data_IF_836638421527
#
_entry.id   IF_836638421527
#
_cell.length_a   1.000
_cell.length_b   1.000
_cell.length_c   1.000
_cell.angle_alpha   90.00
_cell.angle_beta   90.00
_cell.angle_gamma   90.00
#
_symmetry.space_group_name_H-M   'P 1'
#
loop_
_entity.id
_entity.type
_entity.pdbx_description
1 polymer ?
#
# COMPACT_ATOMS: atom_id res chain seq x y z
N UNK A 1 -1.63 -7.83 37.20
CA UNK A 1 -0.57 -8.37 36.28
C UNK A 1 -0.93 -9.89 36.08
N UNK A 2 -0.95 -10.77 36.92
CA UNK A 2 -1.31 -12.31 36.81
C UNK A 2 -2.86 -12.42 35.85
N UNK A 3 -3.59 -12.13 36.39
CA UNK A 3 -4.89 -12.35 36.58
C UNK A 3 -5.31 -11.33 35.04
N UNK A 4 -4.97 -10.32 34.70
CA UNK A 4 -4.97 -9.56 33.85
C UNK A 4 -4.35 -10.17 32.37
N UNK A 5 -3.01 -11.15 32.86
CA UNK A 5 -2.39 -11.96 31.59
C UNK A 5 -3.56 -13.18 31.79
N UNK A 6 -3.98 -13.38 32.62
CA UNK A 6 -5.07 -14.84 32.17
C UNK A 6 -6.11 -14.81 31.63
N UNK A 7 -6.71 -13.51 32.17
CA UNK A 7 -8.16 -12.76 31.36
C UNK A 7 -7.62 -12.90 30.11
N UNK A 8 -6.56 -11.96 29.27
CA UNK A 8 -5.71 -11.95 27.81
C UNK A 8 -5.61 -12.88 27.10
N UNK A 9 -4.93 -13.84 27.89
CA UNK A 9 -4.96 -15.36 27.49
C UNK A 9 -6.12 -16.21 27.26
N UNK A 10 -7.06 -16.26 27.95
CA UNK A 10 -8.64 -16.57 27.67
C UNK A 10 -9.20 -15.76 26.59
N UNK A 11 -9.14 -14.58 26.52
CA UNK A 11 -9.58 -14.37 25.45
C UNK A 11 -8.97 -14.15 23.85
N UNK A 12 -7.80 -14.38 24.14
CA UNK A 12 -6.70 -15.16 22.54
C UNK A 12 -7.15 -16.06 22.13
N UNK A 13 -6.92 -16.78 23.63
CA UNK A 13 -7.52 -18.76 22.76
C UNK A 13 -9.40 -18.42 22.57
N UNK A 14 -10.05 -18.07 23.33
CA UNK A 14 -11.83 -17.30 22.68
C UNK A 14 -11.40 -17.12 20.89
N UNK A 15 -10.80 -16.26 21.20
CA UNK A 15 -10.83 -15.44 19.30
C UNK A 15 -10.02 -16.65 18.20
N UNK A 16 -9.15 -17.22 19.32
CA UNK A 16 -8.53 -18.18 18.14
C UNK A 16 -9.54 -19.38 17.54
N UNK A 17 -10.17 -19.76 18.65
CA UNK A 17 -11.04 -21.01 18.08
C UNK A 17 -12.02 -20.42 17.20
N UNK A 18 -12.46 -19.01 16.84
CA UNK A 18 -13.46 -18.47 16.19
C UNK A 18 -13.01 -17.93 15.03
N UNK A 19 -11.70 -18.29 14.80
CA UNK A 19 -10.40 -18.07 13.71
C UNK A 19 -10.72 -15.99 13.39
N UNK A 20 -10.78 -15.30 14.83
CA UNK A 20 -10.28 -13.84 15.04
C UNK A 20 -8.80 -14.46 14.90
N UNK A 21 -8.45 -14.23 14.07
CA UNK A 21 -6.95 -14.34 14.23
C UNK A 21 -6.14 -12.57 14.45
N UNK A 22 -6.50 -12.12 13.72
CA UNK A 22 -5.87 -10.60 14.34
C UNK A 22 -6.09 -10.20 15.70
N UNK A 23 -7.28 -10.60 15.91
CA UNK A 23 -7.91 -9.98 17.76
C UNK A 23 -7.01 -10.91 18.48
N UNK A 24 -7.06 -12.39 18.14
CA UNK A 24 -5.76 -13.00 18.92
C UNK A 24 -4.52 -12.23 19.44
N UNK A 25 -3.95 -12.30 17.84
CA UNK A 25 -2.56 -11.45 18.42
C UNK A 25 -2.64 -10.33 18.87
N UNK A 26 -3.46 -9.53 18.97
CA UNK A 26 -3.93 -8.05 19.49
C UNK A 26 -3.92 -8.46 20.84
N UNK A 27 -4.78 -9.86 21.40
CA UNK A 27 -4.73 -10.05 22.84
C UNK A 27 -3.61 -10.79 23.36
N UNK A 28 -3.06 -11.25 22.59
CA UNK A 28 -1.34 -11.63 23.04
C UNK A 28 -0.22 -10.20 23.21
N UNK A 29 -0.35 -9.56 22.71
CA UNK A 29 0.43 -8.52 22.59
C UNK A 29 0.20 -7.57 23.63
N UNK A 30 -0.58 -7.13 24.46
CA UNK A 30 -1.63 -6.54 25.51
C UNK A 30 -1.15 -7.55 26.55
N UNK A 31 -1.13 -8.50 26.44
CA UNK A 31 -0.36 -9.57 27.49
C UNK A 31 0.95 -9.84 28.01
N UNK A 32 1.46 -9.56 26.82
CA UNK A 32 3.13 -9.95 26.77
C UNK A 32 3.93 -8.69 27.74
N UNK A 33 3.83 -7.31 27.97
CA UNK A 33 4.14 -6.16 28.50
C UNK A 33 4.10 -6.97 29.97
N UNK A 34 3.25 -7.39 30.14
CA UNK A 34 2.65 -7.83 32.20
C UNK A 34 3.13 -9.36 32.04
N UNK A 35 3.94 -9.99 31.04
CA UNK A 35 3.84 -11.18 31.72
C UNK A 35 5.28 -11.85 29.96
N UNK A 36 6.16 -11.05 30.19
CA UNK A 36 6.94 -11.09 29.28
C UNK A 36 7.51 -12.69 28.56
N UNK A 37 7.55 -13.81 29.43
CA UNK A 37 8.47 -14.94 29.65
C UNK A 37 7.21 -15.89 29.78
N UNK A 38 5.68 -15.52 29.52
CA UNK A 38 4.57 -16.40 29.77
C UNK A 38 4.60 -17.29 28.60
N UNK A 39 5.30 -18.53 28.35
CA UNK A 39 5.25 -19.75 27.50
C UNK A 39 3.80 -19.90 26.79
N UNK A 40 2.75 -19.93 27.85
CA UNK A 40 1.49 -20.14 27.30
C UNK A 40 1.05 -18.97 25.97
N UNK A 41 1.52 -18.02 26.11
CA UNK A 41 0.92 -16.60 25.01
C UNK A 41 2.27 -16.97 24.10
N UNK A 42 3.26 -17.57 23.79
CA UNK A 42 3.83 -18.54 22.75
C UNK A 42 3.08 -19.53 22.25
N UNK A 43 2.79 -20.44 22.42
CA UNK A 43 2.10 -21.41 22.43
C UNK A 43 0.65 -20.89 21.46
N UNK A 44 -0.09 -20.17 22.15
CA UNK A 44 -0.75 -19.64 21.38
C UNK A 44 -0.40 -18.91 20.43
N UNK A 45 0.58 -18.37 20.34
CA UNK A 45 0.87 -17.47 18.70
C UNK A 45 1.34 -18.44 17.63
N UNK A 46 2.43 -19.59 18.11
CA UNK A 46 2.40 -20.59 17.77
C UNK A 46 0.96 -21.28 16.86
N UNK A 47 0.00 -21.67 17.43
CA UNK A 47 -1.19 -21.79 17.17
C UNK A 47 -1.93 -21.06 16.10
N UNK A 48 -1.98 -19.73 16.50
CA UNK A 48 -2.54 -18.96 15.72
C UNK A 48 -1.77 -18.70 13.94
N UNK A 49 -0.21 -19.22 14.01
CA UNK A 49 0.32 -19.36 13.37
C UNK A 49 -0.10 -20.54 11.93
N UNK A 50 -0.24 -21.38 12.94
CA UNK A 50 -0.56 -22.90 12.50
C UNK A 50 -1.85 -22.96 11.51
N UNK A 51 -3.20 -22.01 12.29
CA UNK A 51 -4.09 -22.17 11.56
C UNK A 51 -4.12 -20.99 10.62
N UNK A 52 -3.60 -19.77 10.81
CA UNK A 52 -3.38 -19.01 9.26
C UNK A 52 -2.81 -19.71 8.41
N UNK A 53 -1.58 -20.54 8.37
CA UNK A 53 -1.45 -21.46 7.38
C UNK A 53 -2.56 -22.17 6.41
N UNK A 54 -3.27 -22.82 7.19
CA UNK A 54 -4.24 -23.53 6.84
C UNK A 54 -5.38 -22.91 5.97
N UNK A 55 -5.79 -21.78 6.79
CA UNK A 55 -6.89 -20.77 5.32
C UNK A 55 -5.65 -20.50 4.28
N UNK A 56 -4.49 -19.77 4.26
CA UNK A 56 -4.27 -19.59 2.88
C UNK A 56 -3.78 -20.60 2.04
N UNK A 57 -3.90 -21.87 2.08
CA UNK A 57 -3.72 -22.99 1.19
C UNK A 57 -5.02 -23.58 0.36
N UNK A 58 -6.21 -22.30 0.45
CA UNK A 58 -7.07 -22.36 -0.26
C UNK A 58 -7.58 -21.36 -1.40
N UNK A 59 -7.31 -20.14 -1.42
CA UNK A 59 -7.52 -19.37 -1.72
C UNK A 59 -6.45 -18.36 -1.80
N UNK A 60 -5.40 -17.90 -2.71
CA UNK A 60 -5.09 -16.54 -3.71
C UNK A 60 -6.26 -15.26 -3.87
N UNK A 61 -6.67 -15.05 -2.05
CA UNK A 61 -8.11 -13.87 -2.15
C UNK A 61 -7.38 -12.17 -2.46
N UNK A 62 -8.42 -11.90 -3.28
CA UNK A 62 -8.33 -10.39 -3.39
C UNK A 62 -7.96 -9.90 -1.58
N UNK A 63 -8.07 -8.40 -1.62
CA UNK A 63 -8.53 -7.89 -0.38
C UNK A 63 -9.93 -8.13 0.15
N UNK A 64 -10.25 -8.48 1.13
CA UNK A 64 -11.05 -9.18 2.21
C UNK A 64 -12.40 -8.34 1.57
N UNK A 65 -13.59 -8.85 1.00
CA UNK A 65 -14.66 -7.92 0.87
C UNK A 65 -14.70 -6.57 2.35
N UNK A 66 -15.09 -5.65 1.86
CA UNK A 66 -15.48 -4.63 3.18
C UNK A 66 -16.69 -5.49 3.87
N UNK A 67 -16.75 -5.11 5.36
CA UNK A 67 -17.52 -6.12 6.19
C UNK A 67 -18.97 -5.21 5.72
N UNK A 68 -20.51 -5.83 5.56
CA UNK A 68 -21.38 -5.43 5.26
C UNK A 68 -21.49 -4.16 6.15
N UNK A 69 -22.15 -3.01 5.85
CA UNK A 69 -22.45 -1.54 6.55
C UNK A 69 -23.51 -1.84 7.53
N UNK A 70 -24.51 -3.15 7.59
CA UNK A 70 -25.02 -3.43 8.60
C UNK A 70 -24.38 -4.26 9.98
N UNK A 71 -22.96 -4.41 10.15
CA UNK A 71 -22.05 -4.71 10.88
C UNK A 71 -21.75 -3.39 11.98
N UNK A 72 -22.03 -2.60 11.55
CA UNK A 72 -21.75 -1.18 12.27
C UNK A 72 -22.59 -0.46 12.81
N UNK A 73 -23.84 -0.84 12.94
CA UNK A 73 -25.04 -0.85 14.24
C UNK A 73 -24.16 0.19 15.30
N UNK A 74 -24.15 1.28 15.36
CA UNK A 74 -23.38 2.32 16.53
C UNK A 74 -24.07 2.28 17.80
N UNK A 75 -23.46 1.01 18.23
CA UNK A 75 -23.72 0.75 19.98
C UNK A 75 -21.86 0.55 20.12
N UNK A 76 -21.45 1.95 20.58
CA UNK A 76 -20.41 2.05 21.30
C UNK A 76 -20.65 1.43 22.16
N UNK A 77 -19.76 -0.32 22.31
CA UNK A 77 -19.23 -0.88 23.74
C UNK A 77 -18.58 0.14 24.73
N UNK A 78 -19.17 1.35 25.23
CA UNK A 78 -18.13 2.39 25.98
C UNK A 78 -18.98 2.02 27.42
N UNK A 79 -19.91 0.72 27.82
CA UNK A 79 -19.54 0.38 28.79
C UNK A 79 -18.77 -0.70 29.57
N UNK A 80 -18.15 -0.64 28.93
CA UNK A 80 -16.79 -2.12 29.47
C UNK A 80 -15.64 -1.33 30.55
N UNK A 81 -15.25 -0.02 30.36
CA UNK A 81 -14.42 0.81 31.10
C UNK A 81 -14.84 1.48 32.39
N UNK A 82 -15.98 0.88 32.90
CA UNK A 82 -16.74 1.27 34.55
C UNK A 82 -16.42 -0.48 35.55
N UNK A 83 -15.88 -1.38 35.22
CA UNK A 83 -16.09 -2.67 35.72
C UNK A 83 -14.42 -2.44 36.81
N UNK A 84 -14.95 -2.67 37.80
CA UNK A 84 -13.79 -2.73 38.83
C UNK A 84 -14.46 -3.81 39.50
N UNK A 85 -13.49 -5.05 39.82
CA UNK A 85 -13.35 -5.66 40.85
C UNK A 85 -13.31 -7.27 40.48
N UNK A 86 -13.75 -8.10 40.85
CA UNK A 86 -13.81 -9.58 41.22
C UNK A 86 -14.46 -10.34 39.51
N UNK A 87 -15.74 -9.51 39.01
CA UNK A 87 -16.11 -9.72 37.97
C UNK A 87 -15.65 -10.01 36.85
N UNK A 88 -14.65 -8.92 36.24
CA UNK A 88 -13.94 -9.11 34.89
C UNK A 88 -13.97 -10.65 34.32
N UNK A 89 -13.90 -11.58 35.32
CA UNK A 89 -13.18 -12.99 34.52
C UNK A 89 -14.99 -13.75 34.46
N UNK A 90 -16.01 -13.46 34.87
CA UNK A 90 -17.08 -13.77 34.55
C UNK A 90 -17.89 -13.10 33.46
N UNK A 91 -17.72 -12.03 33.52
CA UNK A 91 -18.13 -10.36 32.52
C UNK A 91 -17.26 -10.90 31.35
N UNK A 92 -15.87 -11.21 31.24
CA UNK A 92 -15.51 -11.65 29.71
C UNK A 92 -15.34 -13.10 29.21
N UNK A 93 -15.90 -13.76 29.87
CA UNK A 93 -17.13 -15.27 29.84
C UNK A 93 -18.24 -14.64 29.29
N UNK A 94 -18.80 -13.84 29.60
CA UNK A 94 -20.18 -13.36 29.14
C UNK A 94 -19.95 -12.88 27.76
N UNK A 95 -19.11 -11.58 27.64
CA UNK A 95 -18.74 -11.16 26.51
C UNK A 95 -18.40 -11.49 25.53
N UNK A 96 -17.53 -12.96 25.79
CA UNK A 96 -17.68 -13.88 24.73
C UNK A 96 -18.52 -14.76 24.22
N UNK A 97 -19.31 -15.31 25.38
CA UNK A 97 -20.29 -16.18 24.99
C UNK A 97 -21.59 -15.17 23.98
N UNK A 98 -21.65 -13.69 24.38
CA UNK A 98 -22.38 -12.82 23.26
C UNK A 98 -21.79 -12.61 21.63
N UNK A 99 -20.45 -12.55 21.75
CA UNK A 99 -19.73 -13.35 20.15
C UNK A 99 -19.96 -14.57 19.51
N UNK A 100 -20.54 -14.87 20.15
CA UNK A 100 -21.40 -16.33 19.24
C UNK A 100 -22.80 -15.93 18.65
N UNK A 101 -23.18 -14.60 18.93
CA UNK A 101 -24.65 -14.65 18.48
C UNK A 101 -23.99 -13.69 17.18
N UNK A 102 -22.59 -13.21 17.01
CA UNK A 102 -22.59 -12.33 16.03
C UNK A 102 -21.39 -13.19 14.68
N UNK A 103 -21.20 -14.69 15.18
CA UNK A 103 -20.73 -15.36 14.74
C UNK A 103 -20.91 -16.42 13.41
N UNK A 104 -22.55 -15.96 12.74
CA UNK A 104 -23.23 -16.27 11.54
C UNK A 104 -22.69 -15.25 10.13
N UNK A 105 -21.80 -14.77 10.38
CA UNK A 105 -20.97 -14.15 9.04
C UNK A 105 -20.55 -15.65 8.56
N UNK A 106 -19.70 -15.67 7.25
CA UNK A 106 -19.31 -16.72 6.82
C UNK A 106 -17.80 -16.83 7.16
N UNK A 107 -17.63 -18.05 7.19
CA UNK A 107 -15.74 -18.04 7.69
C UNK A 107 -14.93 -17.66 6.34
N UNK A 108 -15.97 -17.49 5.39
CA UNK A 108 -14.88 -17.03 3.67
C UNK A 108 -14.43 -15.26 4.09
N UNK A 109 -15.21 -14.52 4.81
CA UNK A 109 -15.76 -13.28 5.08
C UNK A 109 -14.61 -12.63 6.10
N UNK A 110 -13.67 -13.55 6.56
CA UNK A 110 -12.75 -13.45 7.93
C UNK A 110 -11.37 -12.96 6.97
N UNK A 111 -10.78 -11.49 7.67
CA UNK A 111 -9.86 -11.24 7.14
C UNK A 111 -8.24 -12.65 6.92
N UNK A 112 -8.12 -12.94 5.84
CA UNK A 112 -6.85 -13.47 6.25
C UNK A 112 -5.30 -12.71 7.02
N UNK A 113 -4.50 -13.81 7.81
CA UNK A 113 -3.39 -13.16 8.19
C UNK A 113 -2.70 -12.55 6.82
N UNK A 114 -2.76 -11.99 6.00
CA UNK A 114 -1.19 -11.52 5.05
C UNK A 114 -0.30 -11.30 5.44
N UNK A 115 1.05 -11.38 4.55
CA UNK A 115 2.34 -11.57 5.27
C UNK A 115 2.73 -12.52 6.58
N UNK A 116 1.94 -12.38 7.24
CA UNK A 116 2.24 -13.19 8.41
C UNK A 116 2.01 -14.65 8.24
N UNK A 117 1.26 -15.58 7.58
CA UNK A 117 0.85 -16.53 7.03
C UNK A 117 1.66 -17.37 6.25
N UNK A 118 2.40 -16.39 5.72
CA UNK A 118 3.71 -16.75 4.46
C UNK A 118 5.07 -16.72 5.38
N UNK A 119 5.31 -16.26 6.33
CA UNK A 119 6.40 -16.52 7.15
C UNK A 119 6.46 -17.98 8.00
N UNK A 120 8.25 -17.89 8.21
CA UNK A 120 8.68 -19.35 9.42
C UNK A 120 7.69 -18.86 10.65
N UNK A 121 7.50 -20.44 11.25
CA UNK A 121 6.57 -20.35 12.37
C UNK A 121 7.39 -19.51 13.44
N UNK A 122 8.57 -19.66 13.41
CA UNK A 122 9.62 -19.25 14.65
C UNK A 122 10.00 -17.69 14.30
N UNK A 123 10.10 -16.96 13.02
CA UNK A 123 10.13 -16.08 12.66
C UNK A 123 8.99 -14.84 13.03
N UNK A 124 7.74 -16.24 12.82
CA UNK A 124 6.18 -15.19 12.89
C UNK A 124 5.63 -14.56 14.53
N UNK A 125 6.42 -15.63 15.21
CA UNK A 125 6.87 -15.72 16.99
C UNK A 125 6.95 -14.59 17.35
N UNK A 126 8.74 -14.66 16.67
CA UNK A 126 9.72 -13.72 17.54
C UNK A 126 9.45 -12.48 16.58
N UNK A 127 8.60 -12.47 15.24
CA UNK A 127 7.90 -10.72 14.96
C UNK A 127 7.05 -10.22 15.77
N UNK A 128 5.82 -11.05 16.02
CA UNK A 128 4.88 -10.75 16.81
C UNK A 128 4.97 -10.33 18.18
N UNK A 129 6.19 -10.52 18.62
CA UNK A 129 6.96 -10.25 20.27
C UNK A 129 7.25 -8.71 20.26
N UNK A 130 7.73 -8.27 18.94
CA UNK A 130 8.47 -6.92 18.74
C UNK A 130 7.50 -5.82 18.13
N UNK A 131 6.02 -6.58 17.79
CA UNK A 131 4.82 -5.36 17.65
C UNK A 131 4.43 -4.65 18.48
N UNK A 132 3.99 -3.70 18.31
CA UNK A 132 3.10 -2.46 18.84
C UNK A 132 1.98 -2.57 18.84
N UNK A 133 1.11 -2.59 19.93
CA UNK A 133 -0.40 -2.45 19.92
C UNK A 133 -0.58 -0.87 19.63
N UNK A 134 -1.38 -0.52 19.06
CA UNK A 134 -1.95 0.71 19.46
C UNK A 134 -3.66 0.55 19.07
N UNK A 135 -4.22 1.66 19.97
CA UNK A 135 -5.33 2.29 19.75
C UNK A 135 -5.73 3.48 19.35
N UNK A 136 -6.73 3.82 18.57
CA UNK A 136 -6.77 5.43 18.03
C UNK A 136 -8.22 5.20 17.70
N UNK A 137 -8.64 6.74 18.14
CA UNK A 137 -10.00 7.34 18.07
C UNK A 137 -10.05 8.03 16.85
N UNK A 138 -11.37 7.73 16.26
CA UNK A 138 -11.75 8.55 15.05
C UNK A 138 -11.21 9.89 15.09
N UNK A 139 -11.08 10.20 13.76
CA UNK A 139 -10.31 11.59 13.08
C UNK A 139 -8.53 11.32 13.41
N UNK A 140 -7.89 10.49 14.08
CA UNK A 140 -6.78 9.86 14.30
C UNK A 140 -6.06 9.96 12.80
N UNK A 141 -5.33 10.51 12.56
CA UNK A 141 -4.29 10.30 11.26
C UNK A 141 -2.98 9.04 11.30
N UNK A 142 -3.38 7.95 10.66
CA UNK A 142 -2.18 7.07 11.00
C UNK A 142 -0.99 7.23 10.00
N UNK A 143 -1.61 7.62 9.11
CA UNK A 143 -0.57 7.75 7.29
C UNK A 143 -0.55 8.60 7.23
N UNK A 144 0.22 10.17 6.75
CA UNK A 144 -0.13 11.06 6.05
C UNK A 144 0.39 10.98 4.70
N UNK A 145 0.17 11.84 3.62
CA UNK A 145 0.46 12.12 2.59
C UNK A 145 1.70 13.18 2.29
N UNK A 146 2.68 12.51 1.51
CA UNK A 146 3.92 12.99 1.79
C UNK A 146 5.02 13.09 2.60
N UNK A 147 4.62 12.34 3.77
CA UNK A 147 5.52 12.11 4.82
C UNK A 147 5.69 10.29 4.95
N UNK A 148 7.14 10.65 4.67
CA UNK A 148 8.04 8.90 4.99
C UNK A 148 7.20 8.46 6.15
N UNK A 149 7.35 7.24 6.07
CA UNK A 149 7.08 6.18 7.52
C UNK A 149 7.89 4.77 7.33
N UNK A 150 8.59 5.31 8.50
CA UNK A 150 9.49 3.61 8.81
C UNK A 150 8.33 2.31 9.51
N UNK A 151 7.15 2.42 8.94
CA UNK A 151 6.73 1.57 10.19
C UNK A 151 5.46 0.71 8.57
N UNK A 152 5.18 -0.56 8.77
CA UNK A 152 4.04 -1.19 8.47
C UNK A 152 3.00 -1.08 9.94
N UNK A 153 1.61 -0.80 8.91
CA UNK A 153 0.35 -1.04 9.97
C UNK A 153 -0.41 -2.03 9.35
N UNK A 154 -1.07 -2.73 10.58
CA UNK A 154 -1.74 -3.77 10.14
C UNK A 154 -3.22 -3.36 11.34
N UNK A 155 -4.77 -3.35 10.25
CA UNK A 155 -5.39 -3.06 11.31
C UNK A 155 -6.44 -3.97 11.57
N UNK A 156 -6.40 -4.23 12.85
CA UNK A 156 -7.17 -5.17 13.37
C UNK A 156 -8.48 -5.25 13.61
N UNK A 157 -9.16 -3.91 13.91
CA UNK A 157 -10.59 -3.77 14.00
C UNK A 157 -10.48 -2.19 13.76
N UNK A 158 -11.76 -1.74 13.55
CA UNK A 158 -12.64 -0.49 13.27
C UNK A 158 -12.63 -0.38 11.56
N UNK A 159 -12.90 1.01 11.12
CA UNK A 159 -11.88 1.29 9.99
C UNK A 159 -11.26 2.59 9.49
N UNK A 160 -11.08 2.82 8.49
CA UNK A 160 -9.83 3.75 8.03
C UNK A 160 -10.19 4.35 6.76
N UNK A 161 -10.42 5.82 6.60
CA UNK A 161 -10.37 6.21 5.09
C UNK A 161 -8.98 6.64 4.43
N UNK A 162 -8.90 6.01 3.32
CA UNK A 162 -7.60 6.78 2.76
C UNK A 162 -7.94 7.71 1.78
N UNK A 163 -7.57 8.57 1.64
CA UNK A 163 -7.60 10.47 0.71
C UNK A 163 -6.44 11.02 0.20
N UNK A 164 -6.28 11.46 -0.62
CA UNK A 164 -5.69 12.32 -1.55
C UNK A 164 -6.12 13.83 -1.68
N UNK A 165 -4.79 14.42 -1.90
CA UNK A 165 -5.18 15.90 -1.99
C UNK A 165 -5.17 16.10 -3.60
N UNK A 166 -6.26 16.61 -4.01
CA UNK A 166 -6.21 16.88 -5.50
C UNK A 166 -6.98 18.10 -5.71
N UNK A 167 -6.19 19.00 -6.36
CA UNK A 167 -6.58 20.08 -6.32
C UNK A 167 -6.98 21.43 -4.95
N UNK A 168 -5.83 20.75 -4.45
CA UNK A 168 -6.32 21.35 -2.78
C UNK A 168 -7.42 21.12 -2.12
N UNK A 169 -7.85 20.15 -2.74
CA UNK A 169 -9.29 19.63 -1.70
C UNK A 169 -9.09 18.22 -1.58
N UNK A 170 -9.43 17.33 -0.40
CA UNK A 170 -9.42 16.16 -0.27
C UNK A 170 -10.11 14.91 -0.70
N UNK A 171 -9.92 14.10 -1.15
CA UNK A 171 -10.67 13.35 -2.35
C UNK A 171 -10.32 11.98 -1.00
N UNK A 172 -11.64 11.39 -0.88
CA UNK A 172 -11.52 9.80 -0.60
C UNK A 172 -11.25 8.92 -1.81
N UNK A 173 -10.79 7.75 -1.49
CA UNK A 173 -10.03 7.04 -2.45
C UNK A 173 -10.34 5.31 -2.57
N UNK A 174 -11.02 5.28 -0.86
CA UNK A 174 -11.15 3.90 -0.74
C UNK A 174 -10.91 3.52 1.07
N UNK A 175 -11.88 3.16 1.53
CA UNK A 175 -12.03 2.72 3.53
C UNK A 175 -11.21 1.62 3.34
N UNK A 176 -10.71 1.08 4.35
CA UNK A 176 -9.45 0.07 4.79
C UNK A 176 -10.36 -0.67 6.04
N UNK A 177 -10.74 -1.87 6.14
CA UNK A 177 -11.24 -2.50 7.13
C UNK A 177 -10.14 -3.35 8.01
N UNK A 178 -10.41 -4.15 9.09
CA UNK A 178 -9.44 -5.04 10.44
C UNK A 178 -9.29 -6.42 8.45
N UNK A 179 -8.01 -6.46 9.16
CA UNK A 179 -7.07 -6.97 8.11
C UNK A 179 -6.26 -6.15 6.95
N UNK A 180 -6.52 -5.14 6.87
CA UNK A 180 -5.84 -4.50 6.03
C UNK A 180 -4.61 -4.24 6.26
N UNK A 181 -2.93 -3.74 5.45
CA UNK A 181 -1.91 -4.16 6.09
C UNK A 181 -1.69 -2.62 5.13
N UNK A 182 -0.79 -1.87 5.52
CA UNK A 182 -0.90 -0.23 4.50
C UNK A 182 1.06 -0.01 5.21
N UNK A 183 1.34 1.19 4.72
CA UNK A 183 2.87 1.68 4.71
C UNK A 183 3.82 0.39 4.32
N UNK A 184 3.49 -0.92 3.79
CA UNK A 184 4.72 -1.38 3.39
C UNK A 184 5.71 -1.08 2.41
N UNK A 185 4.87 -0.67 1.25
CA UNK A 185 5.36 0.32 0.24
C UNK A 185 6.21 1.29 0.25
N UNK A 186 5.91 2.00 1.04
CA UNK A 186 6.66 3.29 1.55
C UNK A 186 8.03 2.95 2.73
N UNK A 187 7.66 1.93 3.51
CA UNK A 187 8.64 1.44 4.51
C UNK A 187 9.56 1.00 3.48
N UNK A 188 9.58 -0.19 2.30
CA UNK A 188 10.27 -0.98 1.65
C UNK A 188 10.87 -0.26 0.43
N UNK A 189 10.13 0.96 -0.05
CA UNK A 189 10.88 1.80 -1.08
C UNK A 189 11.40 2.82 -0.86
N UNK A 190 11.09 3.07 0.47
CA UNK A 190 11.57 4.89 0.86
C UNK A 190 11.03 6.22 0.55
N UNK A 191 9.63 5.45 -0.29
CA UNK A 191 9.15 6.55 -1.29
C UNK A 191 7.75 6.94 -0.24
N UNK A 192 7.83 8.47 -0.56
CA UNK A 192 6.54 9.18 0.53
C UNK A 192 5.18 8.52 -0.11
N UNK A 193 4.18 8.17 0.96
CA UNK A 193 3.07 8.01 0.99
C UNK A 193 2.20 8.60 0.02
N UNK A 194 1.32 8.22 -0.97
CA UNK A 194 0.63 8.70 -1.86
C UNK A 194 -0.87 9.02 -1.20
N UNK A 195 -1.09 8.81 -0.37
CA UNK A 195 -2.49 9.17 0.39
C UNK A 195 -1.99 9.13 1.98
N UNK A 196 -3.44 10.10 2.32
CA UNK A 196 -3.21 10.47 3.91
C UNK A 196 -4.11 9.28 4.07
N UNK A 197 -4.16 8.35 5.49
CA UNK A 197 -4.67 7.22 5.93
C UNK A 197 -5.57 7.65 7.17
N UNK A 198 -7.00 7.84 7.62
CA UNK A 198 -7.35 9.11 8.86
C UNK A 198 -8.47 7.44 9.56
N UNK A 199 -8.30 7.27 10.45
CA UNK A 199 -9.25 7.18 11.60
C UNK A 199 -10.60 7.42 11.42
N UNK A 200 -11.86 6.61 10.92
CA UNK A 200 -13.41 7.13 10.86
C UNK A 200 -14.09 6.56 12.00
N UNK A 201 -14.00 5.21 12.57
CA UNK A 201 -13.99 4.87 13.83
C UNK A 201 -12.76 4.74 14.54
N UNK A 202 -12.66 4.33 16.22
CA UNK A 202 -12.24 4.07 17.17
C UNK A 202 -11.57 2.77 16.02
N UNK A 203 -10.08 2.57 16.49
CA UNK A 203 -9.30 1.81 15.51
C UNK A 203 -8.17 0.76 16.34
N UNK A 204 -8.13 -0.41 15.95
CA UNK A 204 -6.86 -1.31 16.81
C UNK A 204 -6.01 -1.68 16.17
N UNK A 205 -4.64 -1.22 15.83
CA UNK A 205 -3.69 -1.27 14.93
C UNK A 205 -3.00 -1.96 15.57
N UNK A 206 -2.14 -2.88 14.94
CA UNK A 206 -0.41 -3.20 15.09
C UNK A 206 0.60 -2.68 14.08
N UNK A 207 1.41 -1.91 14.41
CA UNK A 207 3.04 -1.32 14.22
C UNK A 207 3.97 -2.27 14.12
N UNK A 208 4.92 -2.33 12.94
CA UNK A 208 6.07 -3.00 12.82
C UNK A 208 6.56 -1.95 12.29
N UNK A 209 7.80 -1.93 13.44
CA UNK A 209 8.98 -0.55 13.15
C UNK A 209 10.08 -1.56 11.66
N UNK A 210 10.98 -0.33 11.01
CA UNK A 210 11.78 -0.91 10.41
C UNK A 210 13.07 -2.00 11.05
N UNK A 211 13.37 -1.75 11.95
CA UNK A 211 14.10 -1.86 12.97
C UNK A 211 13.82 -3.40 13.48
N UNK A 212 12.52 -3.69 13.81
CA UNK A 212 12.14 -5.02 14.17
C UNK A 212 12.12 -6.12 13.18
N UNK A 213 11.96 -5.76 11.65
CA UNK A 213 11.78 -6.30 10.61
C UNK A 213 13.32 -6.41 10.30
N UNK A 214 14.37 -5.86 10.71
CA UNK A 214 15.45 -5.97 10.18
C UNK A 214 16.48 -6.94 10.79
N UNK A 215 16.10 -6.90 12.54
CA UNK A 215 16.11 -7.70 13.57
C UNK A 215 15.52 -8.98 13.16
N UNK A 216 14.69 -9.13 12.33
CA UNK A 216 14.15 -10.41 12.35
C UNK A 216 14.52 -10.66 11.09
N UNK A 217 15.07 -10.27 9.98
CA UNK A 217 15.90 -10.77 9.05
C UNK A 217 17.14 -11.10 9.25
N UNK A 218 17.92 -10.77 10.35
CA UNK A 218 18.85 -11.26 10.51
C UNK A 218 19.30 -12.65 11.19
N UNK A 219 18.25 -13.10 12.25
CA UNK A 219 17.93 -14.26 12.23
C UNK A 219 17.19 -15.35 11.35
N UNK A 220 16.11 -15.05 10.50
CA UNK A 220 15.26 -15.28 9.94
C UNK A 220 15.90 -14.49 8.32
N UNK A 221 16.89 -15.29 7.18
CA UNK A 221 16.76 -14.54 6.09
C UNK A 221 15.90 -15.25 4.90
N UNK A 222 14.90 -15.73 4.82
CA UNK A 222 13.58 -15.76 4.29
C UNK A 222 12.78 -14.53 4.95
N UNK A 223 12.83 -13.70 5.40
CA UNK A 223 11.99 -12.56 5.80
C UNK A 223 11.95 -11.44 4.79
N UNK A 224 13.33 -10.91 4.87
CA UNK A 224 13.07 -10.08 3.23
C UNK A 224 12.65 -10.54 1.98
N UNK A 225 12.50 -11.61 1.70
CA UNK A 225 11.98 -12.44 0.15
C UNK A 225 10.29 -12.15 0.07
N UNK A 226 10.04 -12.67 1.77
CA UNK A 226 8.64 -12.39 2.14
C UNK A 226 7.74 -11.30 2.16
N UNK A 227 8.71 -10.05 2.72
CA UNK A 227 7.84 -8.92 2.49
C UNK A 227 8.42 -8.12 1.02
N UNK A 228 9.37 -8.74 0.46
CA UNK A 228 9.34 -8.03 -1.32
C UNK A 228 8.18 -8.50 -1.75
N UNK A 229 8.10 -9.96 -1.83
CA UNK A 229 7.22 -10.21 -3.16
C UNK A 229 5.74 -9.89 -1.84
N UNK A 230 4.99 -9.49 -0.72
CA UNK A 230 3.97 -9.29 -0.71
C UNK A 230 4.24 -7.70 -0.88
N UNK A 231 4.78 -6.81 -1.11
CA UNK A 231 4.96 -5.32 -1.07
C UNK A 231 4.73 -5.21 -2.90
N UNK A 232 5.21 -6.26 -4.05
CA UNK A 232 5.47 -6.13 -4.94
C UNK A 232 3.78 -6.77 -5.56
N UNK A 233 2.93 -7.73 -5.00
CA UNK A 233 1.58 -7.99 -5.38
C UNK A 233 0.98 -6.65 -4.85
N UNK A 234 0.96 -5.96 -3.70
CA UNK A 234 0.60 -5.04 -3.25
C UNK A 234 0.44 -4.00 -4.27
N UNK A 235 1.78 -3.42 -4.95
CA UNK A 235 2.08 -2.44 -5.74
C UNK A 235 1.49 -3.15 -7.20
N UNK A 236 1.55 -3.94 -7.71
CA UNK A 236 0.61 -4.87 -8.92
C UNK A 236 -0.89 -4.29 -8.43
N UNK A 237 -1.55 -4.92 -7.84
CA UNK A 237 -2.88 -4.65 -7.23
C UNK A 237 -3.02 -2.97 -7.38
N UNK A 238 -2.23 -1.99 -7.03
CA UNK A 238 -2.75 -0.89 -6.91
C UNK A 238 -2.81 -0.28 -8.58
N UNK A 239 -1.54 -0.80 -8.80
CA UNK A 239 -1.12 -0.21 -10.39
C UNK A 239 -2.62 -0.77 -11.39
N UNK A 240 -3.27 -1.97 -10.97
CA UNK A 240 -4.36 -2.29 -11.64
C UNK A 240 -5.28 -1.60 -11.49
N UNK A 241 -5.52 -0.83 -10.33
CA UNK A 241 -6.62 0.21 -9.71
C UNK A 241 -6.63 0.74 -10.28
N UNK A 242 -5.43 2.26 -10.29
CA UNK A 242 -4.93 3.50 -10.58
C UNK A 242 -4.73 3.54 -11.87
N UNK A 243 -4.28 2.76 -12.62
CA UNK A 243 -3.37 3.16 -13.94
C UNK A 243 -4.36 3.10 -14.74
N UNK A 244 -4.74 3.92 -15.92
CA UNK A 244 -5.98 4.06 -17.23
C UNK A 244 -5.22 2.90 -18.05
N UNK A 245 -4.20 2.95 -18.16
CA UNK A 245 -3.68 1.75 -18.92
C UNK A 245 -4.41 -0.04 -18.43
N UNK A 246 -5.11 0.01 -17.56
CA UNK A 246 -5.06 -1.39 -17.10
C UNK A 246 -7.06 -1.28 -17.26
N UNK A 247 -7.43 -0.26 -16.43
CA UNK A 247 -8.60 -0.36 -16.83
C UNK A 247 -9.02 -0.36 -18.11
N UNK A 248 -8.47 -0.41 -19.67
CA UNK A 248 -8.99 -1.14 -20.99
C UNK A 248 -8.36 -2.78 -21.08
N UNK A 249 -7.39 -3.13 -19.97
CA UNK A 249 -7.45 -4.45 -20.26
C UNK A 249 -8.15 -5.42 -19.76
N UNK A 250 -8.41 -6.80 -20.09
CA UNK A 250 -10.20 -7.35 -19.97
C UNK A 250 -9.28 -7.97 -18.17
N UNK A 251 -10.14 -8.28 -17.49
CA UNK A 251 -10.13 -8.71 -15.97
C UNK A 251 -9.26 -9.92 -16.01
N UNK A 252 -9.43 -11.12 -17.10
CA UNK A 252 -8.84 -12.18 -16.95
C UNK A 252 -7.58 -11.87 -17.39
N UNK A 253 -6.80 -11.03 -17.96
CA UNK A 253 -5.94 -11.28 -18.43
C UNK A 253 -4.59 -10.08 -17.78
N UNK A 254 -5.13 -9.18 -16.96
CA UNK A 254 -4.42 -8.67 -16.32
C UNK A 254 -3.42 -9.45 -14.93
N UNK A 255 -4.11 -10.19 -14.39
CA UNK A 255 -2.92 -10.88 -13.59
C UNK A 255 -1.47 -11.77 -14.44
N UNK A 256 -1.80 -12.27 -15.77
CA UNK A 256 -0.71 -12.49 -16.53
C UNK A 256 0.10 -11.87 -16.94
N UNK A 257 -0.29 -10.44 -17.35
CA UNK A 257 0.21 -8.84 -17.92
C UNK A 257 1.72 -8.96 -16.29
N UNK A 258 0.62 -8.71 -15.34
CA UNK A 258 1.86 -8.26 -14.13
C UNK A 258 2.99 -9.42 -13.76
N UNK A 259 2.45 -10.40 -14.61
CA UNK A 259 4.11 -10.98 -14.38
C UNK A 259 5.08 -11.15 -15.35
N UNK A 260 5.07 -9.94 -16.05
CA UNK A 260 5.97 -9.67 -17.30
C UNK A 260 6.09 -8.44 -17.11
N UNK A 261 6.16 -8.04 -16.07
CA UNK A 261 7.00 -6.54 -15.58
C UNK A 261 8.08 -6.74 -14.49
N UNK A 262 9.05 -6.25 -14.97
CA UNK A 262 10.20 -6.04 -13.65
C UNK A 262 10.22 -4.66 -13.00
N UNK A 263 10.05 -4.81 -11.44
CA UNK A 263 9.87 -3.95 -10.10
C UNK A 263 11.69 -3.44 -10.44
N UNK A 264 11.63 -1.75 -10.12
CA UNK A 264 12.54 -1.32 -9.68
C UNK A 264 12.84 -0.23 -8.90
N UNK A 265 13.69 0.07 -7.80
CA UNK A 265 13.30 1.50 -6.61
C UNK A 265 14.41 2.05 -7.74
N UNK A 266 14.02 3.43 -7.90
CA UNK A 266 14.91 4.25 -8.33
C UNK A 266 15.22 5.31 -6.88
N UNK A 267 16.39 5.48 -6.84
CA UNK A 267 17.29 6.76 -6.20
C UNK A 267 16.61 8.02 -6.69
N UNK A 268 16.98 8.95 -5.45
CA UNK A 268 16.70 10.48 -5.90
C UNK A 268 17.62 11.29 -7.22
N UNK A 269 17.23 11.34 -8.48
CA UNK A 269 17.97 11.87 -9.29
C UNK A 269 18.03 10.61 -10.24
N UNK A 270 18.07 9.41 -10.26
CA UNK A 270 18.40 8.16 -11.01
C UNK A 270 17.51 8.46 -12.26
N UNK A 271 17.86 8.28 -13.14
CA UNK A 271 17.28 8.37 -14.89
C UNK A 271 16.76 6.79 -15.04
N UNK A 272 15.02 6.79 -15.21
CA UNK A 272 14.42 6.22 -15.91
C UNK A 272 14.87 6.13 -17.34
N UNK A 273 14.43 6.97 -18.02
CA UNK A 273 15.00 7.28 -19.30
C UNK A 273 15.63 8.31 -19.42
N UNK A 274 16.87 8.00 -20.42
CA UNK A 274 18.01 9.07 -20.93
C UNK A 274 17.10 9.87 -22.46
N UNK A 275 17.45 10.86 -22.12
CA UNK A 275 16.97 11.82 -23.85
C UNK A 275 17.89 11.34 -24.87
N UNK A 276 17.45 11.17 -25.81
CA UNK A 276 18.16 10.50 -27.14
C UNK A 276 18.93 9.52 -27.48
N UNK A 277 18.69 8.56 -26.29
CA UNK A 277 18.62 6.95 -25.78
C UNK A 277 17.89 6.25 -26.24
N UNK A 278 17.92 4.67 -26.50
CA UNK A 278 16.73 3.94 -27.12
C UNK A 278 16.24 3.96 -25.36
N UNK A 279 14.54 3.66 -25.37
CA UNK A 279 14.20 3.11 -24.94
C UNK A 279 13.58 1.71 -24.46
N UNK A 280 13.87 0.90 -23.45
CA UNK A 280 14.03 -0.72 -23.67
C UNK A 280 12.84 -1.23 -23.23
N UNK A 281 11.57 -0.13 -22.50
CA UNK A 281 10.30 -0.43 -21.97
C UNK A 281 9.56 0.50 -21.78
N UNK A 282 8.02 -0.07 -21.34
CA UNK A 282 7.27 1.21 -20.69
C UNK A 282 7.23 1.50 -19.58
N UNK A 283 7.53 2.36 -18.75
CA UNK A 283 8.13 2.36 -17.35
C UNK A 283 6.64 3.10 -16.65
N UNK A 284 6.19 2.67 -15.45
CA UNK A 284 4.85 2.86 -15.25
C UNK A 284 5.40 3.32 -13.59
N UNK A 285 4.82 4.59 -12.82
CA UNK A 285 5.13 5.08 -11.73
C UNK A 285 4.20 4.23 -10.37
N UNK A 286 4.71 3.29 -9.88
CA UNK A 286 4.31 2.88 -9.10
C UNK A 286 3.97 3.32 -7.20
N UNK A 287 5.00 3.83 -7.05
CA UNK A 287 5.27 4.62 -5.78
C UNK A 287 6.06 5.62 -6.00
N UNK A 288 6.10 7.29 -5.55
CA UNK A 288 7.10 8.14 -5.68
C UNK A 288 6.45 9.18 -6.75
N UNK A 289 7.64 10.06 -7.49
CA UNK A 289 7.63 10.71 -8.23
C UNK A 289 8.46 10.60 -9.65
N UNK A 290 8.69 11.19 -10.63
CA UNK A 290 9.27 10.71 -12.28
C UNK A 290 9.26 12.87 -12.67
N UNK A 291 10.13 13.47 -12.36
CA UNK A 291 9.82 14.49 -13.75
C UNK A 291 10.71 13.96 -14.96
N UNK A 292 9.77 15.04 -15.47
CA UNK A 292 10.05 14.48 -17.38
C UNK A 292 10.88 16.08 -17.47
N UNK A 293 11.71 16.02 -18.18
CA UNK A 293 12.92 16.97 -18.54
C UNK A 293 13.37 17.00 -19.71
N UNK A 294 13.53 17.84 -20.17
CA UNK A 294 14.06 18.40 -21.74
C UNK A 294 15.05 19.42 -22.00
N UNK A 295 16.42 18.75 -22.41
CA UNK A 295 17.27 19.77 -23.02
C UNK A 295 16.94 21.25 -23.67
N UNK A 296 17.16 21.97 -23.33
CA UNK A 296 17.08 23.30 -24.34
C UNK A 296 18.00 23.60 -25.01
N UNK A 297 17.75 24.04 -26.84
CA UNK A 297 18.98 24.74 -27.42
C UNK A 297 19.78 25.39 -26.57
N UNK A 298 19.61 26.13 -25.52
CA UNK A 298 20.18 27.16 -24.82
C UNK A 298 21.27 26.75 -24.07
N UNK A 299 20.98 25.15 -23.67
CA UNK A 299 22.14 24.55 -22.65
C UNK A 299 21.46 24.38 -21.53
N UNK A 300 19.91 24.99 -21.18
CA UNK A 300 18.71 24.86 -20.09
C UNK A 300 18.47 23.28 -20.14
N UNK A 301 17.59 23.38 -18.55
CA UNK A 301 17.06 22.05 -18.49
C UNK A 301 15.22 22.35 -18.20
N UNK A 302 14.58 22.12 -19.24
CA UNK A 302 12.96 22.65 -18.84
C UNK A 302 11.89 21.23 -18.09
N UNK A 303 11.30 21.96 -17.20
CA UNK A 303 10.70 20.71 -16.85
C UNK A 303 9.35 20.45 -17.18
N UNK A 304 9.12 19.70 -17.89
CA UNK A 304 8.09 19.55 -18.79
C UNK A 304 6.51 18.66 -18.07
N UNK A 305 6.89 18.09 -17.30
CA UNK A 305 5.62 17.61 -16.17
C UNK A 305 6.03 16.66 -15.28
N UNK A 306 5.25 16.32 -14.42
CA UNK A 306 5.50 15.34 -13.36
C UNK A 306 4.58 13.71 -13.35
N UNK A 307 5.40 12.97 -13.11
CA UNK A 307 4.46 11.35 -13.36
C UNK A 307 4.21 11.25 -11.75
N UNK A 308 3.28 10.73 -11.31
CA UNK A 308 2.88 9.83 -10.37
C UNK A 308 2.55 8.81 -10.21
N UNK A 309 1.92 8.27 -9.79
CA UNK A 309 1.25 6.98 -9.29
C UNK A 309 0.37 6.50 -10.21
N UNK A 310 0.67 5.74 -10.93
CA UNK A 310 -0.40 5.43 -12.06
C UNK A 310 0.19 5.76 -13.39
N UNK A 311 0.89 6.44 -13.40
CA UNK A 311 1.25 7.70 -14.60
C UNK A 311 2.89 6.82 -15.48
N UNK A 312 2.53 6.71 -16.73
CA UNK A 312 3.20 6.31 -17.74
C UNK A 312 4.24 7.18 -18.37
N UNK A 313 5.49 6.16 -18.68
CA UNK A 313 6.54 7.32 -19.52
C UNK A 313 7.16 5.97 -20.53
N UNK A 314 8.07 6.50 -21.55
CA UNK A 314 8.55 6.06 -22.51
C UNK A 314 7.24 5.29 -23.59
N UNK A 315 6.63 5.60 -24.04
CA UNK A 315 5.31 5.12 -25.19
C UNK A 315 5.63 6.26 -25.97
N UNK A 316 6.39 6.92 -26.18
CA UNK A 316 5.93 7.77 -27.14
C UNK A 316 7.35 7.26 -28.07
N UNK A 317 8.25 6.83 -27.24
CA UNK A 317 9.53 6.47 -28.66
C UNK A 317 9.01 4.62 -28.81
N UNK A 318 9.00 3.65 -28.14
CA UNK A 318 8.30 2.80 -28.02
C UNK A 318 6.97 2.82 -29.10
N UNK A 319 5.97 3.54 -29.24
CA UNK A 319 5.27 3.73 -30.60
C UNK A 319 5.66 3.88 -31.96
N UNK A 320 6.52 5.01 -31.83
CA UNK A 320 6.88 5.45 -32.91
C UNK A 320 8.05 5.01 -33.51
N UNK A 321 8.82 4.44 -32.93
CA UNK A 321 10.16 3.54 -32.89
C UNK A 321 11.41 4.56 -33.22
N UNK A 322 11.12 5.68 -32.15
CA UNK A 322 12.38 6.94 -32.27
C UNK A 322 13.05 6.95 -31.04
N UNK A 323 14.24 7.76 -30.41
CA UNK A 323 14.76 7.65 -29.31
C UNK A 323 14.26 8.39 -28.37
N UNK A 324 14.07 8.22 -26.86
CA UNK A 324 13.68 9.18 -25.82
C UNK A 324 14.02 10.64 -26.22
N UNK A 325 12.62 11.02 -26.55
CA UNK A 325 12.07 12.65 -26.40
C UNK A 325 12.42 13.26 -25.50
N UNK A 326 12.77 12.95 -24.26
CA UNK A 326 13.16 13.78 -23.04
C UNK A 326 13.55 12.80 -22.05
N UNK A 327 14.22 13.18 -20.91
CA UNK A 327 14.57 12.17 -19.76
C UNK A 327 13.80 12.52 -19.26
N UNK A 328 13.51 10.98 -18.43
CA UNK A 328 12.64 10.88 -16.96
C UNK A 328 13.61 10.55 -15.61
N UNK A 329 13.52 11.52 -14.83
CA UNK A 329 14.32 10.89 -13.94
C UNK A 329 13.48 11.03 -12.36
N UNK A 330 14.10 10.09 -11.72
CA UNK A 330 12.99 10.29 -10.16
C UNK A 330 13.57 11.68 -9.37
N UNK A 331 12.13 12.24 -9.02
CA UNK A 331 12.74 13.32 -8.16
C UNK A 331 13.25 13.06 -6.52
N UNK A 332 12.54 12.24 -6.28
CA UNK A 332 12.38 11.32 -4.80
C UNK A 332 12.68 10.14 -4.87
N UNK A 333 12.76 9.16 -3.89
CA UNK A 333 12.87 7.67 -3.58
C UNK A 333 11.50 7.48 -4.61
N UNK A 334 11.57 6.60 -5.96
CA UNK A 334 10.46 6.33 -6.59
C UNK A 334 10.85 4.67 -6.64
N UNK A 335 9.41 4.06 -6.96
CA UNK A 335 9.45 2.77 -7.56
C UNK A 335 8.38 2.50 -8.79
N UNK A 336 8.95 1.56 -9.45
CA UNK A 336 8.84 1.78 -11.27
C UNK A 336 8.54 0.25 -11.22
N UNK A 337 7.53 -0.07 -12.10
CA UNK A 337 7.30 -1.27 -12.85
C UNK A 337 7.85 -0.95 -14.29
N UNK A 338 8.56 -1.53 -15.16
CA UNK A 338 8.84 -1.59 -16.17
C UNK A 338 8.51 -2.96 -17.39
N UNK A 339 7.48 -2.65 -17.95
CA UNK A 339 7.59 -3.70 -18.95
C UNK A 339 8.18 -3.48 -20.56
N UNK A 340 9.53 -5.03 -20.65
CA UNK A 340 10.23 -4.90 -21.86
C UNK A 340 9.09 -4.54 -23.16
N UNK A 341 10.08 -3.95 -23.97
CA UNK A 341 9.93 -3.60 -24.96
C UNK A 341 9.11 -4.49 -25.93
N UNK A 342 9.21 -6.09 -25.85
CA UNK A 342 8.68 -7.54 -26.43
C UNK A 342 7.77 -7.74 -26.00
N UNK A 343 7.56 -7.46 -24.81
CA UNK A 343 6.29 -7.80 -23.84
C UNK A 343 4.93 -6.81 -24.45
N UNK A 344 5.81 -5.33 -24.43
CA UNK A 344 4.73 -4.26 -25.07
C UNK A 344 4.32 -4.14 -26.79
N UNK A 345 5.40 -4.69 -27.25
CA UNK A 345 4.48 -5.04 -28.25
C UNK A 345 4.04 -6.17 -28.50
N UNK A 346 3.61 -7.05 -27.98
CA UNK A 346 3.04 -7.89 -27.67
C UNK A 346 1.57 -7.27 -27.32
N UNK A 347 1.71 -6.81 -26.19
CA UNK A 347 0.56 -6.21 -25.18
C UNK A 347 -0.36 -5.55 -26.53
N UNK A 348 0.49 -4.73 -27.10
CA UNK A 348 -0.74 -3.18 -27.83
C UNK A 348 -1.26 -4.46 -29.18
N UNK A 349 -0.06 -5.34 -29.23
CA UNK A 349 -0.91 -6.12 -31.10
C UNK A 349 -2.10 -7.11 -30.21
N UNK A 350 -1.72 -7.75 -28.77
CA UNK A 350 -3.28 -8.29 -28.01
C UNK A 350 -4.56 -7.13 -28.04
N UNK A 351 -3.89 -6.13 -27.52
CA UNK A 351 -5.03 -5.26 -27.19
C UNK A 351 -4.52 -3.99 -28.29
N UNK A 352 -5.97 -3.90 -29.33
CA UNK A 352 -5.61 -2.76 -30.04
C UNK A 352 -6.48 -1.25 -29.36
N UNK A 353 -6.88 -1.51 -28.69
CA UNK A 353 -7.57 -0.30 -27.78
C UNK A 353 -6.39 0.52 -27.03
N UNK A 354 -5.83 -0.38 -26.28
CA UNK A 354 -4.61 -0.08 -25.22
C UNK A 354 -3.39 0.50 -26.59
N UNK A 355 -3.67 0.22 -27.67
CA UNK A 355 -2.90 0.95 -28.57
C UNK A 355 -3.32 2.65 -28.65
N UNK A 356 -4.44 2.64 -29.12
CA UNK A 356 -5.04 3.44 -29.13
C UNK A 356 -5.29 4.45 -28.19
N UNK A 357 -5.17 4.60 -26.77
CA UNK A 357 -5.23 5.00 -26.10
C UNK A 357 -3.58 5.86 -25.42
N UNK A 358 -2.95 4.90 -25.55
CA UNK A 358 -1.18 5.38 -25.90
C UNK A 358 -0.98 6.37 -26.95
N UNK A 359 -1.20 5.62 -28.16
CA UNK A 359 -1.15 7.13 -29.27
C UNK A 359 -1.44 8.08 -29.45
N UNK A 360 -3.05 8.54 -28.60
CA UNK A 360 -3.75 9.62 -28.03
C UNK A 360 -2.73 10.04 -26.89
N UNK A 361 -2.26 9.83 -26.05
CA UNK A 361 -1.30 9.87 -24.69
C UNK A 361 -0.07 10.59 -25.74
N UNK A 362 0.40 10.13 -26.66
CA UNK A 362 1.60 10.11 -27.00
C UNK A 362 1.31 11.53 -28.39
N UNK A 363 0.35 12.11 -28.83
CA UNK A 363 0.33 13.01 -29.79
C UNK A 363 0.10 14.25 -28.33
N UNK A 364 -0.57 14.04 -27.26
CA UNK A 364 -1.08 14.98 -26.30
C UNK A 364 0.36 15.44 -26.04
N UNK A 365 1.29 14.23 -25.52
CA UNK A 365 2.66 14.76 -25.01
C UNK A 365 3.91 15.40 -26.01
N UNK A 366 3.67 15.46 -27.04
CA UNK A 366 4.65 15.75 -28.34
C UNK A 366 4.28 17.00 -28.13
N UNK A 367 2.51 17.49 -28.57
CA UNK A 367 1.73 19.09 -28.84
C UNK A 367 2.93 20.05 -27.62
N UNK A 368 2.42 19.35 -26.17
CA UNK A 368 3.32 19.67 -24.89
C UNK A 368 4.79 20.06 -24.87
N UNK A 369 5.17 19.15 -25.76
CA UNK A 369 6.75 19.33 -26.18
C UNK A 369 7.16 20.19 -26.59
N UNK A 370 6.23 20.34 -27.64
CA UNK A 370 6.55 21.34 -29.21
C UNK A 370 6.03 22.54 -28.45
N UNK A 371 5.00 22.87 -27.57
CA UNK A 371 4.27 24.01 -27.04
C UNK A 371 5.58 24.66 -26.23
N UNK A 372 6.30 23.60 -25.22
CA UNK A 372 7.29 24.09 -23.88
C UNK A 372 8.11 24.75 -24.37
N UNK A 373 8.56 24.25 -25.35
CA UNK A 373 10.42 24.41 -26.63
C UNK A 373 9.89 25.48 -27.77
N UNK A 374 9.24 26.45 -27.38
CA UNK A 374 8.57 27.36 -28.57
C UNK A 374 9.45 28.48 -28.34
N UNK A 375 10.61 28.82 -29.03
CA UNK A 375 11.80 30.17 -28.11
C UNK A 375 10.23 31.48 -27.75
N UNK A 376 10.61 32.00 -26.42
CA UNK A 376 9.93 32.87 -25.96
C UNK A 376 10.17 34.45 -27.08
N UNK A 377 9.46 34.63 -27.64
CA UNK A 377 9.09 35.87 -28.66
C UNK A 377 9.49 37.03 -27.69
N UNK A 378 10.45 37.54 -27.52
CA UNK A 378 11.00 38.76 -26.45
C UNK A 378 10.10 39.64 -27.56
N UNK A 379 9.06 40.61 -27.51
CA UNK A 379 8.62 41.32 -28.04
C UNK A 379 9.84 42.40 -27.78
N UNK A 380 10.86 43.27 -28.22
CA UNK A 380 11.42 44.34 -28.53
C UNK A 380 10.87 45.39 -27.57
N UNK A 381 11.77 45.80 -26.77
CA UNK A 381 11.02 46.75 -25.94
C UNK A 381 11.03 47.99 -26.77
N UNK A 382 11.27 48.60 -28.15
CA UNK A 382 10.80 49.52 -28.72
C UNK A 382 9.18 49.37 -29.22
N UNK A 383 8.56 48.57 -28.79
CA UNK A 383 7.11 48.55 -28.98
C UNK A 383 6.55 49.63 -28.46
N UNK A 384 6.48 49.39 -26.89
CA UNK A 384 6.35 50.47 -26.07
C UNK A 384 5.99 51.60 -26.04
N UNK A 385 6.08 52.74 -27.37
CA UNK A 385 5.61 53.28 -27.85
C UNK A 385 4.25 54.14 -26.95
N UNK A 386 4.20 54.40 -25.71
CA UNK A 386 3.01 54.98 -25.00
C UNK A 386 3.02 56.24 -25.75
N UNK A 387 2.09 56.26 -26.83
CA UNK A 387 1.40 57.50 -27.47
C UNK A 387 1.05 58.50 -26.20
N UNK A 388 1.36 59.52 -25.56
CA UNK A 388 0.76 60.52 -24.56
C UNK A 388 0.35 61.55 -25.43
N UNK A 389 -0.65 61.84 -25.62
CA UNK A 389 -1.96 62.94 -25.82
C UNK A 389 -2.98 62.89 -24.42
#
# INVERSE_FOLDING_TARGET
>A
AERAVAVLHACAEGLLRRDYLLSAIAACLQALPMAPKEKRIRETLTRIHERAARVVGGRAGGPPPLPPESMYDGKSDTDLMTLQGSDLSDQAITVLGSVDSISTADPAARPPLPLFADLERDAFVDLVELLDYRELKEGEVICKEGQTTDRIFVLVAGKAEVSRQVEGEAKTLAFLGGGSIFGEISMLTGAAPTSTITAVSDCDLLEIQREDLNQIARTFPSVPGVLATFAQQRMARNLIATSPLFAIIPEADRPELLTRFDFKALAAGEKAITEGEQVNGLVLVLAGELVVQKEDPGGGVVSLSILREGDIAGEIALLKGLRATATVAASRKTAVAILGRAAFETLIKQHPKIREYLEGLSDRRLKMIGEAMRPIEILDADELVVEST
#
